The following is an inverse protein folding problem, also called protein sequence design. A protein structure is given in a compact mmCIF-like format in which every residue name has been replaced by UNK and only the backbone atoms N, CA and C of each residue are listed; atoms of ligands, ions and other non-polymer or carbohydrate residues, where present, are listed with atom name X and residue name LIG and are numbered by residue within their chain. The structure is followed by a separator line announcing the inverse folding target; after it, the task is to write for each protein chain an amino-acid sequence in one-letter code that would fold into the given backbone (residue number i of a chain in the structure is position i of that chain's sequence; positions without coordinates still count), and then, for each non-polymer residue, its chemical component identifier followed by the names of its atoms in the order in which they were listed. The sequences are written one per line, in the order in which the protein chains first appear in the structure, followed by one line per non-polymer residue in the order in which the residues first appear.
data_IF_179413748549
#
_entry.id   IF_179413748549
#
_cell.length_a   1.000
_cell.length_b   1.000
_cell.length_c   1.000
_cell.angle_alpha   90.00
_cell.angle_beta   90.00
_cell.angle_gamma   90.00
#
_symmetry.space_group_name_H-M   'P 1'
#
loop_
_entity.id
_entity.type
_entity.pdbx_description
1 polymer ?
#
# COMPACT_ATOMS: atom_id res chain seq x y z
N UNK A 1 14.03 2.05 -5.18
CA UNK A 1 13.00 1.12 -4.66
C UNK A 1 12.03 1.47 -4.42
N UNK A 2 10.62 0.88 -5.41
CA UNK A 2 9.48 0.78 -4.72
C UNK A 2 8.58 -0.32 -4.77
N UNK A 3 8.48 -0.90 -3.48
CA UNK A 3 8.06 -2.17 -3.27
C UNK A 3 6.56 -1.99 -3.11
N UNK A 4 5.59 -2.47 -2.87
CA UNK A 4 4.83 -3.33 -2.15
C UNK A 4 3.83 -4.47 -2.08
N UNK A 5 3.38 -5.11 -0.97
CA UNK A 5 2.91 -6.05 -0.72
C UNK A 5 1.95 -6.50 -1.74
N UNK A 6 1.19 -7.93 -2.37
CA UNK A 6 0.13 -8.34 -3.17
C UNK A 6 -0.74 -9.66 -2.50
N UNK A 7 -1.70 -9.20 -2.44
CA UNK A 7 -2.67 -10.43 -2.31
C UNK A 7 -3.66 -10.63 -3.12
N UNK A 8 -3.27 -12.02 -3.70
CA UNK A 8 -4.13 -12.29 -5.02
C UNK A 8 -3.88 -11.34 -6.32
N UNK A 9 -2.34 -11.20 -6.52
CA UNK A 9 -2.40 -9.87 -7.26
C UNK A 9 -3.10 -8.79 -7.71
N UNK A 10 -3.34 -8.23 -6.01
CA UNK A 10 -4.21 -6.89 -5.72
C UNK A 10 -3.09 -6.26 -4.74
N UNK A 11 -2.51 -5.19 -4.86
CA UNK A 11 -1.55 -4.13 -4.56
C UNK A 11 -2.27 -3.86 -3.15
N UNK A 12 -1.29 -4.42 -1.77
CA UNK A 12 -2.01 -3.54 -0.42
C UNK A 12 -0.92 -3.20 0.37
N UNK A 13 -0.96 -2.94 1.57
CA UNK A 13 -0.19 -2.77 2.29
C UNK A 13 0.68 -3.77 3.33
N UNK A 14 2.21 -3.58 3.68
CA UNK A 14 2.75 -2.50 3.74
C UNK A 14 3.37 -1.92 2.16
N UNK A 15 3.90 -0.62 2.36
CA UNK A 15 4.36 -0.07 1.28
C UNK A 15 5.84 0.23 1.50
N UNK A 16 7.19 -0.31 0.81
CA UNK A 16 7.88 0.09 1.04
C UNK A 16 8.40 1.31 -0.10
N UNK A 17 9.10 2.44 0.58
CA UNK A 17 9.61 3.54 -0.43
C UNK A 17 10.86 3.87 0.30
N UNK A 18 12.14 3.78 -1.02
CA UNK A 18 13.39 4.11 -1.09
C UNK A 18 13.58 5.40 -1.01
N UNK A 19 14.75 6.02 -0.84
CA UNK A 19 14.80 7.68 -0.59
C UNK A 19 14.36 8.60 -1.44
N UNK A 20 15.20 8.12 -3.07
CA UNK A 20 14.79 8.22 -3.72
C UNK A 20 13.31 9.11 -4.14
N UNK A 21 12.27 8.44 -3.86
CA UNK A 21 10.81 8.56 -3.86
C UNK A 21 10.40 9.50 -3.13
N UNK A 22 11.07 9.61 -2.33
CA UNK A 22 10.26 10.85 -0.73
C UNK A 22 9.95 12.19 -1.37
N UNK A 23 10.53 12.76 -2.16
CA UNK A 23 10.74 14.42 -2.67
C UNK A 23 9.14 14.79 -3.42
N UNK A 24 9.14 13.51 -4.35
CA UNK A 24 7.59 13.36 -5.38
C UNK A 24 6.72 13.00 -4.29
N UNK A 25 6.57 12.38 -3.42
CA UNK A 25 5.35 11.52 -2.47
C UNK A 25 5.76 13.34 -2.33
N UNK A 26 6.06 13.76 -1.03
CA UNK A 26 5.96 15.13 -0.78
C UNK A 26 5.43 16.28 -0.76
N UNK A 27 5.45 16.39 -2.18
CA UNK A 27 4.64 16.99 -3.18
C UNK A 27 3.50 16.69 -3.42
N UNK A 28 2.99 15.91 -3.37
CA UNK A 28 1.79 15.12 -3.46
C UNK A 28 0.58 15.07 -2.48
N UNK A 29 1.48 14.46 -0.75
CA UNK A 29 0.90 13.94 -0.01
C UNK A 29 0.21 15.42 0.61
N UNK A 30 -1.04 15.56 0.51
CA UNK A 30 -1.99 16.46 1.22
C UNK A 30 -2.92 15.87 1.81
N UNK A 31 -3.40 16.15 3.16
CA UNK A 31 -4.01 15.67 4.15
C UNK A 31 -4.01 13.81 4.42
N UNK A 32 -4.59 13.35 3.78
CA UNK A 32 -5.24 11.73 4.34
C UNK A 32 -4.58 10.98 3.18
N UNK A 33 -4.57 11.86 2.01
CA UNK A 33 -4.05 10.94 0.65
C UNK A 33 -2.65 10.33 1.19
N UNK A 34 -1.97 10.71 1.14
CA UNK A 34 -0.49 10.52 1.83
C UNK A 34 0.52 9.80 0.18
N UNK A 35 1.00 8.88 -0.06
CA UNK A 35 1.64 8.62 -1.18
C UNK A 35 0.29 8.00 -2.42
N UNK A 36 -0.85 7.97 -2.23
CA UNK A 36 -1.68 7.39 -3.41
C UNK A 36 -1.58 7.63 -4.67
N UNK A 37 -1.83 9.12 -4.62
CA UNK A 37 -1.40 9.49 -6.17
C UNK A 37 0.00 9.42 -6.73
N UNK A 38 0.66 9.17 -5.63
CA UNK A 38 2.37 9.49 -6.25
C UNK A 38 2.45 7.63 -6.40
N UNK A 39 1.45 6.76 -5.95
CA UNK A 39 1.57 5.19 -6.26
C UNK A 39 1.03 5.02 -7.58
N UNK A 40 0.27 5.58 -8.08
CA UNK A 40 -0.88 5.52 -8.93
C UNK A 40 -0.06 5.66 -9.83
N UNK A 41 0.42 7.18 -10.19
CA UNK A 41 1.32 7.58 -11.30
C UNK A 41 2.42 6.75 -11.52
N UNK A 42 3.17 6.16 -10.63
CA UNK A 42 4.08 4.68 -10.96
C UNK A 42 4.25 3.67 -10.75
N UNK A 43 2.78 2.94 -11.08
CA UNK A 43 2.13 1.95 -10.65
C UNK A 43 3.03 0.78 -11.47
N UNK A 44 3.88 1.30 -12.71
CA UNK A 44 4.31 0.05 -13.83
C UNK A 44 6.12 0.35 -12.68
N UNK A 45 6.39 0.97 -12.21
CA UNK A 45 7.84 0.88 -11.22
C UNK A 45 7.56 0.21 -10.03
N UNK A 46 6.22 -0.18 -9.45
CA UNK A 46 6.05 -1.05 -8.46
C UNK A 46 6.92 -2.19 -8.69
N UNK A 47 7.80 -3.03 -7.85
CA UNK A 47 7.98 -4.27 -7.56
C UNK A 47 6.88 -5.03 -7.02
N UNK A 48 6.08 -5.72 -7.17
CA UNK A 48 5.05 -6.65 -6.19
C UNK A 48 5.93 -7.66 -5.51
N UNK A 49 5.31 -7.77 -4.31
CA UNK A 49 5.41 -8.74 -2.93
C UNK A 49 4.79 -9.69 -2.72
N UNK A 50 4.61 -10.71 -3.16
CA UNK A 50 3.23 -11.57 -2.70
C UNK A 50 3.56 -12.27 -1.07
N UNK A 51 2.26 -11.76 -0.71
CA UNK A 51 2.07 -11.79 0.76
C UNK A 51 0.67 -13.17 1.03
N UNK A 52 0.13 -13.24 -0.19
CA UNK A 52 -1.18 -14.06 -0.04
C UNK A 52 -1.22 -15.48 0.88
N UNK A 53 -0.24 -15.93 1.34
CA UNK A 53 0.10 -17.01 2.06
C UNK A 53 0.55 -16.31 3.71
N UNK A 54 0.67 -15.38 4.36
CA UNK A 54 1.54 -14.21 4.91
C UNK A 54 0.22 -13.78 5.87
N UNK A 55 -0.51 -13.70 5.40
CA UNK A 55 -1.60 -12.58 5.87
C UNK A 55 -2.82 -12.26 5.20
N UNK A 56 -3.77 -11.29 5.92
CA UNK A 56 -4.88 -11.44 5.00
C UNK A 56 -5.18 -9.69 5.39
N UNK A 57 -5.21 -8.78 4.31
CA UNK A 57 -5.43 -7.76 4.14
C UNK A 57 -6.16 -6.41 4.73
N UNK A 58 -6.65 -7.25 5.15
CA UNK A 58 -8.47 -6.81 6.00
C UNK A 58 -8.24 -5.04 6.65
N UNK A 59 -8.75 -4.19 6.23
CA UNK A 59 -8.69 -2.82 6.95
C UNK A 59 -10.41 -2.82 7.94
N UNK A 60 -9.85 -2.50 9.37
CA UNK A 60 -11.23 -2.85 10.27
C UNK A 60 -11.70 -0.94 10.33
N UNK A 61 -12.56 -0.85 9.77
CA UNK A 61 -12.93 0.85 9.52
C UNK A 61 -14.52 0.66 9.76
N UNK A 62 -14.88 -0.48 10.07
CA UNK A 62 -16.13 -0.26 10.97
C UNK A 62 -16.62 -1.76 11.99
N UNK A 63 -17.99 -1.63 12.60
CA UNK A 63 -18.05 -2.36 14.00
C UNK A 63 -17.89 -4.06 13.34
N UNK A 64 -18.32 -4.05 11.81
CA UNK A 64 -18.43 -5.29 11.10
C UNK A 64 -17.05 -6.14 11.22
N UNK A 65 -16.24 -5.36 10.72
CA UNK A 65 -14.76 -5.69 10.20
C UNK A 65 -14.26 -6.43 11.57
N UNK A 66 -14.74 -6.02 12.67
CA UNK A 66 -14.13 -6.59 14.34
C UNK A 66 -13.97 -7.95 14.04
N UNK A 67 -15.01 -8.86 13.46
CA UNK A 67 -15.29 -10.25 12.64
C UNK A 67 -14.00 -10.81 12.33
N UNK A 68 -13.02 -10.01 11.47
CA UNK A 68 -12.11 -10.40 10.96
C UNK A 68 -10.54 -10.66 12.09
N UNK A 69 -10.96 -10.43 13.33
CA UNK A 69 -9.90 -10.49 14.25
C UNK A 69 -10.22 -11.54 15.70
N UNK A 70 -11.21 -12.72 14.77
CA UNK A 70 -11.48 -13.51 15.71
C UNK A 70 -10.38 -14.93 15.13
#
# INVERSE_FOLDING_TARGET
SLAAASYDGQRGHPVLFGAAHWAGITELAVGDRGARDYLAAHRDAITPVDCSDVAEPYDIDTEEDLGHLE
#
